data_IF_532926601264
#
_entry.id   IF_532926601264
#
_cell.length_a   1.000
_cell.length_b   1.000
_cell.length_c   1.000
_cell.angle_alpha   90.00
_cell.angle_beta   90.00
_cell.angle_gamma   90.00
#
_symmetry.space_group_name_H-M   'P 1'
#
loop_
_entity.id
_entity.type
_entity.pdbx_description
1 polymer ?
#
# COMPACT_ATOMS: atom_id res chain seq x y z
N UNK A 1 -83.20 -13.86 -12.45
CA UNK A 1 -82.25 -12.79 -11.72
C UNK A 1 -83.55 -11.76 -11.78
N UNK A 2 -84.08 -11.19 -10.65
CA UNK A 2 -85.10 -10.10 -10.73
C UNK A 2 -84.41 -8.98 -10.53
N UNK A 3 -85.10 -7.44 -10.89
CA UNK A 3 -84.89 -6.15 -10.69
C UNK A 3 -84.09 -5.97 -9.83
N UNK A 4 -84.18 -6.71 -8.46
CA UNK A 4 -84.05 -6.02 -6.91
C UNK A 4 -82.41 -6.58 -7.01
N UNK A 5 -82.49 -7.57 -7.44
CA UNK A 5 -80.84 -8.20 -7.83
C UNK A 5 -80.02 -7.38 -8.72
N UNK A 6 -80.47 -6.93 -9.80
CA UNK A 6 -79.43 -6.07 -10.85
C UNK A 6 -79.24 -4.67 -10.05
N UNK A 7 -80.17 -3.93 -9.57
CA UNK A 7 -80.39 -2.99 -8.84
C UNK A 7 -79.18 -2.94 -7.28
N UNK A 8 -78.75 -4.16 -6.38
CA UNK A 8 -77.74 -4.56 -5.54
C UNK A 8 -76.63 -4.59 -6.08
N UNK A 9 -76.34 -5.33 -6.77
CA UNK A 9 -74.98 -5.43 -7.80
C UNK A 9 -74.52 -4.21 -8.50
N UNK A 10 -75.77 -3.24 -9.12
CA UNK A 10 -75.14 -1.93 -9.44
C UNK A 10 -74.50 -1.43 -8.83
N UNK A 11 -75.29 -0.94 -7.17
CA UNK A 11 -74.65 -0.05 -6.02
C UNK A 11 -73.74 -0.66 -5.40
N UNK A 12 -73.12 -2.45 -5.30
CA UNK A 12 -71.90 -3.09 -5.04
C UNK A 12 -70.76 -2.37 -6.04
N UNK A 13 -71.06 -2.02 -7.44
CA UNK A 13 -70.32 -1.70 -8.15
C UNK A 13 -69.65 -0.51 -8.36
N UNK A 14 -70.57 0.27 -8.02
CA UNK A 14 -70.40 2.29 -7.85
C UNK A 14 -69.78 1.72 -6.96
N UNK A 15 -70.10 1.30 -5.06
CA UNK A 15 -69.12 1.63 -3.75
C UNK A 15 -67.69 0.26 -4.61
N UNK A 16 -67.31 -0.65 -5.21
CA UNK A 16 -66.13 -1.01 -5.49
C UNK A 16 -65.46 0.07 -6.23
N UNK A 17 -66.28 0.97 -7.32
CA UNK A 17 -65.35 1.97 -8.05
C UNK A 17 -64.70 2.77 -6.88
N UNK A 18 -65.59 3.14 -6.16
CA UNK A 18 -65.11 4.53 -4.96
C UNK A 18 -64.17 3.78 -4.47
N UNK A 19 -63.81 2.89 -4.06
CA UNK A 19 -63.19 2.16 -2.70
C UNK A 19 -61.62 1.80 -3.67
N UNK A 20 -61.60 1.80 -5.25
CA UNK A 20 -60.15 1.20 -5.77
C UNK A 20 -60.24 2.65 -6.22
N UNK A 21 -60.88 3.81 -6.44
CA UNK A 21 -60.26 5.03 -6.53
C UNK A 21 -59.57 5.71 -5.40
N UNK A 22 -60.13 5.38 -4.40
CA UNK A 22 -59.52 6.12 -3.01
C UNK A 22 -58.13 4.96 -2.36
N UNK A 23 -58.48 3.47 -3.01
CA UNK A 23 -57.04 2.99 -3.03
C UNK A 23 -55.87 3.43 -3.83
N UNK A 24 -56.10 3.54 -4.94
CA UNK A 24 -55.32 4.73 -5.98
C UNK A 24 -54.65 5.26 -5.52
N UNK A 25 -55.43 6.05 -5.05
CA UNK A 25 -55.18 7.93 -4.54
C UNK A 25 -53.87 7.50 -3.50
N UNK A 26 -54.41 6.65 -2.42
CA UNK A 26 -53.80 6.94 -1.34
C UNK A 26 -52.57 5.81 -1.64
N UNK A 27 -52.26 5.08 -2.54
CA UNK A 27 -51.19 4.60 -3.27
C UNK A 27 -50.27 5.40 -3.39
N UNK A 28 -50.75 6.23 -4.67
CA UNK A 28 -49.97 7.35 -5.25
C UNK A 28 -49.44 8.67 -4.70
N UNK A 29 -49.91 8.76 -3.17
CA UNK A 29 -49.86 9.74 -2.37
C UNK A 29 -48.93 9.06 -1.59
N UNK A 30 -48.75 7.59 -1.15
CA UNK A 30 -47.88 6.79 -0.28
C UNK A 30 -46.80 7.08 -1.28
N UNK A 31 -46.76 6.72 -2.27
CA UNK A 31 -45.64 6.21 -2.99
C UNK A 31 -44.85 7.92 -3.31
N UNK A 32 -45.43 8.47 -3.48
CA UNK A 32 -44.89 9.96 -4.02
C UNK A 32 -44.34 10.50 -2.63
N UNK A 33 -44.82 10.23 -1.75
CA UNK A 33 -44.28 10.64 0.28
C UNK A 33 -42.70 9.98 0.17
N UNK A 34 -43.07 8.65 -0.35
CA UNK A 34 -41.66 7.34 -0.22
C UNK A 34 -40.53 8.09 -1.17
N UNK A 35 -40.72 8.01 -2.05
CA UNK A 35 -40.04 9.02 -3.24
C UNK A 35 -39.47 10.36 -2.71
N UNK A 36 -39.68 10.91 -2.30
CA UNK A 36 -39.83 12.89 -1.52
C UNK A 36 -38.43 12.19 -0.19
N UNK A 37 -39.12 11.37 0.47
CA UNK A 37 -38.13 11.29 1.95
C UNK A 37 -36.84 9.84 1.41
N UNK A 38 -36.86 9.35 -0.19
CA UNK A 38 -35.65 8.61 -0.47
C UNK A 38 -34.76 10.15 -1.14
N UNK A 39 -35.19 11.02 -2.06
CA UNK A 39 -34.37 11.88 -2.25
C UNK A 39 -34.47 12.96 -1.12
N UNK A 40 -34.85 13.07 0.00
CA UNK A 40 -33.97 13.90 1.04
C UNK A 40 -33.26 12.73 1.68
N UNK A 41 -32.87 11.51 1.81
CA UNK A 41 -32.19 10.69 2.05
C UNK A 41 -31.21 10.86 1.34
N UNK A 42 -30.79 10.67 0.28
CA UNK A 42 -29.59 11.01 -1.29
C UNK A 42 -29.38 12.48 -0.99
N UNK A 43 -29.78 13.26 -0.50
CA UNK A 43 -29.52 14.57 -0.63
C UNK A 43 -28.59 14.66 0.39
N UNK A 44 -29.12 14.10 2.07
CA UNK A 44 -28.33 13.91 3.16
C UNK A 44 -27.13 13.15 2.81
N UNK A 45 -27.32 12.06 2.48
CA UNK A 45 -25.98 10.81 2.33
C UNK A 45 -24.92 11.89 1.55
N UNK A 46 -25.69 12.41 0.33
CA UNK A 46 -24.73 13.55 -0.88
C UNK A 46 -23.54 14.62 0.19
N UNK A 47 -24.53 15.38 0.83
CA UNK A 47 -24.09 16.81 2.09
C UNK A 47 -23.08 15.81 2.98
N UNK A 48 -23.21 14.65 3.28
CA UNK A 48 -22.22 13.91 4.30
C UNK A 48 -21.30 13.58 3.56
N UNK A 49 -21.12 12.47 2.42
CA UNK A 49 -20.21 12.39 1.39
C UNK A 49 -19.14 13.56 0.94
N UNK A 50 -19.72 14.80 0.69
CA UNK A 50 -19.19 16.13 0.59
C UNK A 50 -18.38 16.59 1.75
N UNK A 51 -19.39 16.18 3.09
CA UNK A 51 -18.27 17.32 4.27
C UNK A 51 -17.14 15.95 4.82
N UNK A 52 -17.03 14.68 4.05
CA UNK A 52 -16.22 13.70 4.52
C UNK A 52 -14.74 13.16 3.34
N UNK A 53 -15.12 13.92 2.28
CA UNK A 53 -14.40 13.73 1.20
C UNK A 53 -13.36 14.78 0.60
N UNK A 54 -12.62 15.59 2.22
CA UNK A 54 -11.55 16.53 1.57
C UNK A 54 -10.16 15.60 1.66
N UNK A 55 -9.63 15.79 1.02
CA UNK A 55 -8.23 14.93 0.73
C UNK A 55 -7.49 15.22 1.98
N UNK A 56 -7.36 16.20 2.70
CA UNK A 56 -6.78 16.59 3.85
C UNK A 56 -7.27 15.73 5.22
N UNK A 57 -8.31 15.13 5.21
CA UNK A 57 -8.84 14.04 5.70
C UNK A 57 -8.20 12.83 5.81
N UNK A 58 -8.16 12.24 4.72
CA UNK A 58 -8.11 10.63 4.56
C UNK A 58 -5.91 10.73 4.16
N UNK A 59 -5.39 11.90 3.75
CA UNK A 59 -4.18 12.03 3.74
C UNK A 59 -3.40 12.01 5.14
N UNK A 60 -3.55 12.05 6.38
CA UNK A 60 -2.79 11.33 7.49
C UNK A 60 -3.22 9.74 7.72
N UNK A 61 -4.25 9.17 7.30
CA UNK A 61 -4.95 7.85 7.39
C UNK A 61 -3.99 7.02 6.07
N UNK A 62 -3.84 7.92 4.93
CA UNK A 62 -2.71 7.08 3.76
C UNK A 62 -1.27 7.06 4.13
N UNK A 63 -0.78 8.48 4.92
CA UNK A 63 0.23 8.93 5.43
C UNK A 63 0.84 7.50 6.47
N UNK A 64 -0.06 7.39 7.46
CA UNK A 64 0.31 6.13 8.59
C UNK A 64 0.34 5.55 7.69
N UNK A 65 -0.56 5.11 6.79
CA UNK A 65 -0.54 3.51 6.05
C UNK A 65 0.84 3.35 5.21
N UNK A 66 1.65 4.18 4.24
CA UNK A 66 2.55 4.93 3.81
C UNK A 66 3.60 4.51 4.80
N UNK A 67 3.69 5.10 5.59
CA UNK A 67 4.60 4.84 6.73
C UNK A 67 4.66 3.21 7.35
N UNK A 68 4.31 2.52 7.74
CA UNK A 68 3.76 1.00 7.98
C UNK A 68 4.65 0.73 7.07
N UNK A 69 4.12 0.79 6.01
CA UNK A 69 4.31 -0.18 4.33
C UNK A 69 5.47 0.12 4.03
N UNK A 70 6.52 1.21 4.41
CA UNK A 70 7.79 1.74 4.15
C UNK A 70 8.87 1.14 5.73
N UNK A 71 8.27 1.50 6.49
CA UNK A 71 8.64 0.88 7.73
C UNK A 71 8.83 -0.66 8.05
N UNK A 72 8.45 -1.42 7.43
CA UNK A 72 8.58 -3.15 6.73
C UNK A 72 9.28 -2.99 5.61
N UNK A 73 9.92 -2.13 4.81
CA UNK A 73 10.95 -2.24 4.22
C UNK A 73 12.38 -2.79 4.49
N UNK A 74 12.70 -3.46 4.41
CA UNK A 74 13.85 -3.59 5.54
C UNK A 74 14.97 -2.79 4.41
N UNK A 75 15.94 -2.02 5.55
CA UNK A 75 16.93 -1.08 5.48
C UNK A 75 17.56 -1.90 4.19
N UNK A 76 18.55 -1.13 2.98
CA UNK A 76 19.28 -1.78 2.43
C UNK A 76 20.33 -2.55 3.76
N UNK A 77 21.28 -3.38 3.57
CA UNK A 77 22.47 -3.79 4.31
C UNK A 77 23.19 -3.51 3.88
N UNK A 78 23.95 -2.62 3.72
CA UNK A 78 25.22 -2.15 3.71
C UNK A 78 26.35 -3.27 3.60
N UNK A 79 26.64 -3.48 2.25
CA UNK A 79 27.42 -5.00 1.87
C UNK A 79 28.42 -4.98 2.89
N UNK A 80 28.50 -6.12 3.76
CA UNK A 80 29.79 -6.06 4.19
C UNK A 80 30.77 -6.08 4.00
N UNK A 81 31.99 -4.74 4.43
CA UNK A 81 33.19 -4.65 4.23
C UNK A 81 33.80 -5.91 4.68
N UNK A 82 34.66 -6.20 3.30
CA UNK A 82 35.56 -7.38 3.74
C UNK A 82 36.83 -7.03 4.76
N UNK A 83 37.18 -7.84 5.39
CA UNK A 83 38.15 -7.59 6.45
C UNK A 83 39.14 -7.92 6.11
N UNK A 84 39.89 -6.73 6.03
CA UNK A 84 41.12 -6.55 4.61
C UNK A 84 42.22 -7.80 5.04
N UNK A 85 42.48 -8.27 6.28
CA UNK A 85 43.04 -9.05 7.00
C UNK A 85 42.89 -10.76 6.29
N UNK A 86 41.51 -10.65 6.25
CA UNK A 86 40.62 -12.05 5.69
C UNK A 86 41.30 -12.05 4.46
N UNK A 87 41.29 -11.07 3.62
CA UNK A 87 41.34 -11.21 2.26
C UNK A 87 43.10 -10.98 1.89
N UNK A 88 44.16 -10.45 2.87
CA UNK A 88 45.59 -10.87 2.81
C UNK A 88 45.80 -12.09 3.13
N UNK A 89 44.97 -13.12 4.29
CA UNK A 89 45.00 -13.98 4.73
C UNK A 89 44.59 -15.55 3.08
N UNK A 90 43.47 -14.94 2.82
CA UNK A 90 42.93 -15.80 1.29
C UNK A 90 44.03 -15.62 0.36
N UNK A 91 44.66 -14.34 -0.07
CA UNK A 91 45.24 -13.88 -1.03
C UNK A 91 46.91 -14.37 -0.51
N UNK A 92 47.20 -14.91 0.82
CA UNK A 92 48.46 -15.17 0.54
C UNK A 92 48.71 -16.87 0.63
N UNK A 93 47.01 -17.64 1.32
CA UNK A 93 47.10 -18.67 0.69
C UNK A 93 47.29 -19.29 -0.67
N UNK A 94 46.13 -18.74 -1.11
CA UNK A 94 46.10 -18.62 -2.69
C UNK A 94 47.88 -18.48 -3.42
N UNK A 95 48.43 -17.39 -3.23
CA UNK A 95 49.70 -17.27 -3.79
C UNK A 95 50.22 -18.76 -3.19
N UNK A 96 50.66 -19.05 -1.77
CA UNK A 96 51.58 -19.86 -1.62
C UNK A 96 51.60 -21.17 -2.15
N UNK A 97 49.70 -21.49 -2.94
CA UNK A 97 49.77 -22.62 -3.81
C UNK A 97 50.01 -22.51 -5.00
N UNK A 98 50.37 -21.18 -5.67
CA UNK A 98 50.50 -21.22 -7.22
C UNK A 98 52.61 -21.82 -7.09
N UNK A 99 52.96 -23.07 -7.96
CA UNK A 99 53.97 -23.63 -7.60
C UNK A 99 55.02 -22.66 -8.14
N UNK A 100 56.28 -22.15 -7.69
CA UNK A 100 57.09 -21.21 -7.84
C UNK A 100 57.43 -21.53 -9.32
N UNK A 101 57.14 -20.95 -10.51
CA UNK A 101 57.99 -20.97 -11.79
C UNK A 101 59.90 -21.47 -11.19
N UNK A 102 60.09 -22.04 -11.84
CA UNK A 102 61.83 -22.41 -11.40
C UNK A 102 62.78 -21.24 -12.64
N UNK A 103 63.20 -20.40 -11.73
CA UNK A 103 63.81 -19.25 -11.44
C UNK A 103 65.18 -19.84 -12.74
N UNK A 104 64.59 -18.47 -14.15
CA UNK A 104 65.82 -18.03 -15.40
C UNK A 104 66.98 -17.66 -14.33
N UNK A 105 67.79 -18.14 -14.32
CA UNK A 105 69.58 -18.00 -13.86
C UNK A 105 69.85 -16.09 -13.97
N UNK A 106 69.21 -15.12 -13.21
CA UNK A 106 68.91 -13.84 -13.18
C UNK A 106 70.06 -13.71 -12.55
N UNK A 107 71.59 -12.77 -13.24
CA UNK A 107 73.00 -12.38 -12.40
C UNK A 107 72.03 -11.25 -11.70
N UNK A 108 72.90 -11.67 -10.15
CA UNK A 108 73.05 -10.76 -8.90
C UNK A 108 73.64 -9.40 -8.89
N UNK A 109 73.94 -8.63 -8.46
CA UNK A 109 74.46 -7.53 -7.52
C UNK A 109 75.81 -7.57 -8.03
N UNK A 110 76.04 -8.78 -6.71
CA UNK A 110 77.07 -9.68 -6.82
C UNK A 110 78.28 -10.41 -7.45
N UNK A 111 77.36 -10.29 -8.62
CA UNK A 111 78.06 -10.76 -9.92
C UNK A 111 78.85 -10.13 -10.50
N UNK A 112 78.70 -8.91 -10.38
CA UNK A 112 78.98 -7.61 -10.91
C UNK A 112 79.70 -6.48 -10.65
N UNK A 113 80.12 -6.62 -9.16
CA UNK A 113 80.26 -6.23 -7.99
C UNK A 113 82.04 -6.10 -8.52
N UNK A 114 82.66 -7.75 -9.24
CA UNK A 114 84.70 -7.89 -9.34
C UNK A 114 84.61 -7.10 -10.73
N UNK A 115 83.54 -6.58 -11.76
CA UNK A 115 83.79 -6.16 -12.75
C UNK A 115 84.09 -4.41 -12.70
N UNK A 116 83.38 -4.15 -11.49
CA UNK A 116 83.06 -2.47 -11.55
C UNK A 116 84.79 -2.91 -10.75
N UNK A 117 85.16 -3.28 -9.61
CA UNK A 117 86.58 -3.30 -8.66
C UNK A 117 87.36 -3.35 -9.49
N UNK A 118 87.68 -3.98 -10.95
CA UNK A 118 88.59 -4.14 -11.60
C UNK A 118 88.71 -2.68 -12.63
N UNK A 119 87.59 -2.27 -13.37
CA UNK A 119 87.79 -0.99 -14.11
C UNK A 119 88.02 0.33 -13.22
N UNK A 120 87.66 0.16 -11.51
CA UNK A 120 88.10 1.56 -11.21
C UNK A 120 89.46 1.14 -10.15
N UNK A 121 89.79 0.27 -10.33
CA UNK A 121 91.12 0.07 -9.77
C UNK A 121 92.03 -0.02 -11.02
N UNK A 122 91.74 -0.42 -12.37
CA UNK A 122 92.09 0.11 -13.43
C UNK A 122 92.35 1.41 -14.49
N UNK A 123 91.11 2.31 -13.23
CA UNK A 123 91.47 3.76 -13.28
C UNK A 123 91.96 4.83 -12.24
N UNK A 124 91.84 4.03 -11.34
CA UNK A 124 92.94 4.73 -9.68
C UNK A 124 94.43 4.53 -10.04
N UNK A 125 94.61 3.82 -11.06
CA UNK A 125 96.32 3.28 -11.38
C UNK A 125 96.67 4.13 -11.68
N UNK A 126 95.85 5.17 -12.66
CA UNK A 126 96.93 6.12 -13.55
C UNK A 126 96.29 7.37 -13.10
N UNK A 127 96.24 7.92 -11.65
CA UNK A 127 96.72 9.03 -10.57
C UNK A 127 97.90 8.89 -9.68
N UNK A 128 98.43 9.61 -9.97
CA UNK A 128 100.28 9.86 -9.31
C UNK A 128 99.61 10.71 -8.12
N UNK A 129 100.56 9.75 -6.99
CA UNK A 129 100.52 10.49 -5.54
C UNK A 129 101.18 11.67 -5.45
N UNK A 130 100.81 12.50 -4.48
CA UNK A 130 101.83 13.35 -3.77
C UNK A 130 102.31 13.28 -2.84
N UNK A 131 103.36 13.44 -2.15
CA UNK A 131 104.18 13.23 -1.09
C UNK A 131 103.97 14.25 0.15
N UNK A 132 104.08 13.55 1.05
CA UNK A 132 104.22 14.56 2.62
C UNK A 132 105.09 15.36 2.61
N UNK A 133 104.68 16.54 3.61
CA UNK A 133 105.98 17.05 4.13
C UNK A 133 105.43 17.89 5.01
N UNK A 134 105.50 18.03 6.51
CA UNK A 134 105.91 18.34 7.69
C UNK A 134 104.79 19.43 8.45
N UNK A 135 104.13 18.96 9.18
CA UNK A 135 103.97 19.28 10.87
C UNK A 135 104.36 21.16 11.21
N UNK A 136 103.52 21.55 11.09
CA UNK A 136 103.24 23.00 12.35
C UNK A 136 102.96 23.16 13.53
N UNK A 137 103.64 24.18 14.43
CA UNK A 137 103.30 23.59 16.14
C UNK A 137 102.26 24.16 16.50
N UNK A 138 102.12 23.72 18.23
CA UNK A 138 100.78 23.67 18.31
C UNK A 138 100.63 25.28 19.21
N UNK A 139 100.96 25.90 19.32
CA UNK A 139 100.72 27.24 20.04
C UNK A 139 99.85 28.66 18.87
N UNK A 140 99.71 28.46 17.54
CA UNK A 140 98.74 28.67 16.89
C UNK A 140 97.27 28.55 16.67
N UNK A 141 97.26 27.14 16.86
CA UNK A 141 95.63 26.48 17.01
C UNK A 141 95.16 26.69 17.90
N UNK A 142 95.59 26.99 18.92
CA UNK A 142 95.30 28.10 20.14
C UNK A 142 94.49 29.23 19.99
N UNK A 143 95.35 30.03 19.02
CA UNK A 143 94.99 31.24 18.47
C UNK A 143 93.70 31.47 18.05
N UNK A 144 93.91 30.28 16.67
CA UNK A 144 93.06 30.33 15.63
C UNK A 144 91.47 29.78 16.85
N UNK A 145 91.46 28.96 17.53
CA UNK A 145 90.50 28.45 17.86
C UNK A 145 89.61 29.75 19.08
N UNK A 146 90.68 30.45 20.06
CA UNK A 146 89.75 31.78 20.66
C UNK A 146 89.79 32.84 19.45
N UNK A 147 90.30 33.07 18.53
CA UNK A 147 89.84 33.55 17.41
C UNK A 147 88.65 33.40 16.77
N UNK A 148 88.62 32.24 16.70
CA UNK A 148 87.14 31.93 15.91
C UNK A 148 85.73 31.49 17.36
N UNK A 149 86.28 31.56 18.52
CA UNK A 149 85.09 31.21 19.73
C UNK A 149 85.02 33.38 20.06
N UNK A 150 85.96 34.19 20.02
CA UNK A 150 85.54 35.53 19.90
C UNK A 150 84.76 36.31 18.93
N UNK A 151 84.54 35.80 17.68
CA UNK A 151 83.54 36.03 16.69
C UNK A 151 81.98 35.28 17.01
N UNK A 152 81.88 34.75 17.70
CA UNK A 152 80.44 34.18 18.19
C UNK A 152 79.80 35.45 18.80
N UNK A 153 79.36 36.24 18.53
CA UNK A 153 78.43 37.27 19.13
C UNK A 153 76.50 36.47 19.70
N UNK A 154 75.90 36.76 20.66
CA UNK A 154 75.45 35.86 21.57
C UNK A 154 73.99 35.93 21.50
N UNK A 155 72.91 35.49 22.11
CA UNK A 155 71.29 35.21 21.22
C UNK A 155 70.40 36.20 21.78
N UNK A 156 70.38 37.28 20.78
CA UNK A 156 69.45 38.51 20.99
C UNK A 156 67.98 37.59 21.77
N UNK A 157 67.79 38.42 22.44
CA UNK A 157 65.90 37.91 23.27
C UNK A 157 65.18 38.27 22.06
N UNK A 158 63.88 37.68 22.22
CA UNK A 158 63.02 37.14 21.01
C UNK A 158 62.34 38.77 20.55
N UNK A 159 61.93 38.95 19.35
CA UNK A 159 60.65 39.99 18.97
C UNK A 159 59.20 39.10 18.97
N UNK A 160 58.77 39.62 19.92
CA UNK A 160 57.57 39.37 19.92
C UNK A 160 56.72 39.33 18.54
N UNK A 161 56.57 38.36 18.07
CA UNK A 161 55.65 38.54 16.79
C UNK A 161 54.57 38.80 16.82
N UNK A 162 54.28 40.35 16.11
CA UNK A 162 52.50 40.75 16.06
C UNK A 162 51.82 40.09 15.63
N UNK A 163 50.69 39.91 15.59
CA UNK A 163 49.54 39.16 14.79
C UNK A 163 49.35 39.78 13.44
N UNK A 164 50.01 40.53 13.12
CA UNK A 164 50.65 40.95 11.19
C UNK A 164 52.00 40.41 10.81
N UNK A 165 52.34 39.72 11.45
CA UNK A 165 53.74 39.28 11.22
C UNK A 165 53.66 36.98 11.27
N UNK A 166 52.51 37.08 11.50
CA UNK A 166 51.83 35.60 11.68
C UNK A 166 51.11 35.18 9.98
N UNK A 167 49.95 36.68 10.32
CA UNK A 167 48.96 36.40 8.99
C UNK A 167 49.71 35.83 7.70
N UNK A 168 50.47 36.18 7.37
CA UNK A 168 51.17 35.63 5.58
C UNK A 168 51.91 34.27 6.07
N UNK A 169 51.77 34.03 6.79
CA UNK A 169 52.31 32.33 7.10
C UNK A 169 50.92 31.79 7.47
N UNK A 170 50.28 32.06 7.99
CA UNK A 170 48.78 31.16 8.80
C UNK A 170 48.24 31.14 7.32
N UNK A 171 48.12 32.48 6.57
CA UNK A 171 47.20 32.50 5.09
C UNK A 171 48.19 32.18 4.23
N UNK A 172 49.42 31.35 3.91
CA UNK A 172 50.08 30.46 3.30
C UNK A 172 49.77 28.77 3.47
N UNK A 173 49.63 28.70 5.27
CA UNK A 173 49.19 27.37 5.85
C UNK A 173 47.89 27.11 5.62
N UNK A 174 46.57 28.10 5.41
CA UNK A 174 45.40 26.84 5.29
C UNK A 174 45.36 27.62 3.66
N UNK A 175 45.86 28.50 2.56
CA UNK A 175 45.91 27.79 1.60
C UNK A 175 46.51 26.67 1.05
N UNK A 176 47.94 26.49 1.90
CA UNK A 176 48.49 24.88 1.79
C UNK A 176 47.42 23.39 1.95
N UNK A 177 46.74 23.65 3.28
CA UNK A 177 46.12 22.83 3.95
C UNK A 177 44.87 22.87 3.09
N UNK A 178 44.15 23.51 2.40
CA UNK A 178 42.98 23.73 1.49
C UNK A 178 43.01 22.94 0.69
N UNK A 179 44.38 23.36 -0.09
CA UNK A 179 44.93 22.47 -1.37
C UNK A 179 45.04 21.54 -1.33
N UNK A 180 44.87 20.41 -0.20
CA UNK A 180 44.97 19.41 0.42
C UNK A 180 44.02 18.98 1.32
N UNK A 181 43.35 19.43 0.96
CA UNK A 181 41.50 18.80 1.09
C UNK A 181 41.18 18.33 0.12
N UNK A 182 40.67 17.10 -0.53
CA UNK A 182 40.41 16.49 -1.56
C UNK A 182 39.15 17.21 -1.86
N UNK A 183 38.81 17.64 -3.05
CA UNK A 183 37.50 18.49 -3.52
C UNK A 183 36.87 17.24 -3.73
N UNK A 184 35.57 16.96 -2.80
CA UNK A 184 34.58 15.44 -3.48
C UNK A 184 33.89 15.59 -4.72
N UNK A 185 34.70 14.39 -5.39
CA UNK A 185 34.37 14.00 -6.53
C UNK A 185 32.88 14.26 -6.73
N UNK A 186 32.02 14.79 -7.58
CA UNK A 186 31.45 14.65 -7.72
C UNK A 186 30.90 13.61 -8.60
N UNK A 187 30.10 12.98 -8.47
CA UNK A 187 29.52 11.11 -8.89
C UNK A 187 29.54 11.99 -10.37
N UNK A 188 29.93 11.20 -11.15
CA UNK A 188 29.66 10.93 -12.64
C UNK A 188 27.98 11.08 -13.00
N UNK A 189 28.02 12.40 -13.28
CA UNK A 189 26.36 12.74 -13.71
C UNK A 189 26.27 11.46 -14.64
N UNK A 190 24.92 10.99 -14.72
CA UNK A 190 24.77 10.00 -15.44
C UNK A 190 24.48 10.67 -17.01
N UNK A 191 24.77 10.34 -18.38
CA UNK A 191 24.50 10.91 -19.16
C UNK A 191 22.49 10.61 -19.76
N UNK A 192 22.25 12.11 -19.56
CA UNK A 192 21.11 12.14 -19.88
C UNK A 192 20.36 10.96 -20.86
N UNK A 193 21.39 10.86 -22.10
CA UNK A 193 20.27 10.30 -23.16
C UNK A 193 20.73 8.38 -22.81
N UNK A 194 21.64 8.28 -21.84
CA UNK A 194 21.61 6.95 -21.70
C UNK A 194 20.75 6.58 -20.18
N UNK A 195 20.38 7.25 -19.73
CA UNK A 195 19.62 7.14 -18.71
C UNK A 195 17.99 6.98 -19.41
N UNK A 196 17.53 8.06 -20.61
CA UNK A 196 16.47 7.92 -21.04
C UNK A 196 16.46 6.57 -22.34
N UNK A 197 17.75 5.97 -22.56
CA UNK A 197 17.60 4.89 -23.34
C UNK A 197 16.97 3.50 -22.20
N UNK A 198 17.99 3.58 -20.99
CA UNK A 198 17.82 2.89 -19.99
C UNK A 198 16.29 2.47 -19.75
N UNK A 199 15.70 3.36 -19.71
CA UNK A 199 14.28 3.86 -19.36
C UNK A 199 13.32 3.30 -20.51
N UNK A 200 13.62 3.53 -21.21
CA UNK A 200 13.43 3.31 -22.70
C UNK A 200 12.79 1.62 -23.12
N UNK A 201 14.27 1.23 -22.64
CA UNK A 201 14.63 -0.40 -22.85
C UNK A 201 13.87 -1.29 -21.68
N UNK A 202 13.43 -0.73 -20.86
CA UNK A 202 12.87 -1.18 -19.08
C UNK A 202 11.61 -1.28 -19.83
N UNK A 203 10.99 0.38 -19.87
CA UNK A 203 9.53 0.11 -20.27
C UNK A 203 9.41 -0.83 -21.66
N UNK A 204 10.10 -0.70 -22.38
CA UNK A 204 9.63 -1.71 -23.40
C UNK A 204 9.75 -3.58 -22.69
N UNK A 205 10.95 -3.55 -21.72
CA UNK A 205 10.63 -4.89 -21.53
C UNK A 205 9.26 -4.88 -20.59
N UNK A 206 8.81 -3.91 -20.07
CA UNK A 206 7.53 -4.71 -19.32
C UNK A 206 6.42 -5.71 -20.00
N UNK A 207 6.07 -6.39 -19.94
CA UNK A 207 5.22 -7.13 -20.67
C UNK A 207 3.70 -6.26 -20.89
N UNK A 208 3.63 -6.38 -21.96
CA UNK A 208 2.25 -5.78 -22.24
C UNK A 208 1.25 -5.95 -21.50
N UNK A 209 0.14 -4.79 -21.27
CA UNK A 209 -1.07 -5.40 -20.14
C UNK A 209 -1.88 -5.83 -21.15
N UNK A 210 -1.99 -7.60 -20.41
CA UNK A 210 -3.11 -8.14 -21.26
C UNK A 210 -4.37 -7.81 -20.82
N UNK A 211 -5.30 -7.64 -21.68
CA UNK A 211 -6.79 -7.06 -21.29
C UNK A 211 -7.19 -8.11 -20.88
N UNK A 212 -8.07 -7.54 -19.60
CA UNK A 212 -8.77 -8.50 -18.62
C UNK A 212 -9.39 -8.80 -19.42
N UNK A 213 -10.49 -10.06 -19.37
CA UNK A 213 -10.91 -11.25 -19.89
C UNK A 213 -12.05 -10.39 -19.92
N UNK A 214 -12.65 -9.62 -21.04
CA UNK A 214 -13.98 -9.71 -21.19
C UNK A 214 -14.92 -10.52 -20.77
N UNK A 215 -16.01 -9.93 -19.69
CA UNK A 215 -16.74 -10.97 -18.86
C UNK A 215 -17.49 -11.26 -20.20
N UNK A 216 -16.98 -13.17 -20.59
CA UNK A 216 -18.17 -13.47 -21.74
C UNK A 216 -19.36 -13.19 -20.96
N UNK A 217 -20.20 -13.18 -21.89
CA UNK A 217 -22.27 -12.65 -21.57
C UNK A 217 -22.85 -13.70 -20.82
N UNK A 218 -22.93 -13.01 -19.93
CA UNK A 218 -23.64 -14.44 -18.93
C UNK A 218 -24.83 -14.72 -19.19
N UNK A 219 -24.81 -16.07 -19.56
CA UNK A 219 -26.13 -16.83 -19.90
C UNK A 219 -27.12 -17.18 -18.73
N UNK A 220 -27.75 -16.82 -18.27
CA UNK A 220 -28.43 -16.88 -17.14
C UNK A 220 -29.88 -17.71 -17.84
N UNK A 221 -29.75 -18.89 -17.46
CA UNK A 221 -30.61 -20.03 -17.22
C UNK A 221 -32.23 -19.44 -16.96
N UNK A 222 -33.70 -19.84 -17.25
CA UNK A 222 -35.02 -19.25 -16.67
C UNK A 222 -35.10 -20.34 -16.01
N UNK A 223 -34.78 -21.34 -15.52
CA UNK A 223 -35.27 -22.43 -14.61
C UNK A 223 -34.47 -23.34 -14.60
N UNK A 224 -33.87 -24.01 -13.39
CA UNK A 224 -33.22 -24.97 -13.04
C UNK A 224 -34.44 -26.54 -13.95
N UNK A 225 -33.89 -27.05 -14.46
CA UNK A 225 -34.30 -28.44 -14.79
C UNK A 225 -33.21 -29.64 -14.02
N UNK A 226 -34.01 -30.20 -13.28
CA UNK A 226 -33.44 -30.88 -11.88
C UNK A 226 -32.65 -32.72 -13.05
N UNK A 227 -33.47 -32.85 -14.43
CA UNK A 227 -33.32 -33.90 -14.61
C UNK A 227 -32.12 -33.70 -15.90
N UNK A 228 -31.47 -33.03 -15.84
CA UNK A 228 -30.35 -32.25 -16.55
C UNK A 228 -29.24 -32.37 -15.44
N UNK A 229 -27.90 -32.55 -15.78
CA UNK A 229 -26.81 -31.68 -15.66
C UNK A 229 -26.11 -30.99 -16.32
N UNK A 230 -25.96 -29.84 -15.26
CA UNK A 230 -24.68 -28.49 -15.46
C UNK A 230 -23.51 -28.43 -15.05
N UNK A 231 -22.78 -27.60 -16.23
CA UNK A 231 -21.40 -27.77 -15.74
C UNK A 231 -21.25 -26.41 -14.73
N UNK A 232 -19.79 -26.59 -14.11
CA UNK A 232 -19.71 -25.23 -13.25
C UNK A 232 -19.95 -24.02 -13.78
N UNK A 233 -20.41 -23.27 -13.18
CA UNK A 233 -20.10 -22.02 -13.67
C UNK A 233 -21.40 -21.40 -14.57
N UNK A 234 -22.39 -22.27 -14.73
CA UNK A 234 -23.78 -22.21 -15.07
C UNK A 234 -24.31 -21.05 -14.30
N UNK A 235 -25.20 -20.75 -14.43
CA UNK A 235 -26.35 -19.54 -14.15
C UNK A 235 -27.66 -19.74 -14.03
N UNK A 236 -28.88 -20.30 -13.73
CA UNK A 236 -30.20 -20.26 -13.38
C UNK A 236 -30.82 -19.44 -12.57
N UNK A 237 -32.20 -19.25 -12.73
CA UNK A 237 -32.87 -18.75 -11.83
C UNK A 237 -33.99 -19.88 -11.18
N UNK A 238 -34.24 -20.01 -10.06
CA UNK A 238 -34.96 -21.02 -9.72
C UNK A 238 -35.87 -20.52 -7.82
N UNK A 239 -36.95 -20.86 -7.85
CA UNK A 239 -37.60 -20.37 -6.40
C UNK A 239 -37.35 -18.68 -6.44
N UNK A 240 -37.73 -18.21 -7.66
CA UNK A 240 -37.74 -16.35 -7.43
C UNK A 240 -35.84 -16.22 -6.77
N UNK A 241 -34.52 -16.85 -7.00
CA UNK A 241 -33.58 -16.58 -6.70
C UNK A 241 -32.43 -17.14 -7.26
N UNK A 242 -31.47 -16.21 -7.72
CA UNK A 242 -30.55 -16.44 -8.65
C UNK A 242 -29.36 -17.52 -8.06
N UNK A 243 -29.29 -18.70 -9.55
CA UNK A 243 -28.26 -19.87 -8.55
C UNK A 243 -27.04 -19.89 -9.60
N UNK A 244 -26.17 -20.31 -8.96
CA UNK A 244 -24.71 -20.70 -9.73
C UNK A 244 -24.33 -22.38 -9.56
N UNK A 245 -23.64 -23.69 -10.23
CA UNK A 245 -23.34 -24.14 -10.35
C UNK A 245 -21.69 -24.23 -9.87
N UNK A 246 -21.66 -24.68 -8.79
CA UNK A 246 -20.17 -24.49 -8.37
C UNK A 246 -19.43 -25.87 -8.48
N UNK A 247 -19.88 -26.55 -8.91
CA UNK A 247 -19.64 -28.40 -9.70
C UNK A 247 -20.62 -28.51 -10.52
N UNK A 248 -20.27 -29.61 -11.23
CA UNK A 248 -21.27 -30.65 -12.26
C UNK A 248 -22.73 -30.87 -11.22
N UNK A 249 -23.46 -30.49 -11.95
CA UNK A 249 -25.24 -30.32 -11.42
C UNK A 249 -25.54 -31.95 -11.29
N UNK A 250 -26.49 -32.52 -10.58
CA UNK A 250 -27.30 -33.58 -10.46
C UNK A 250 -28.17 -33.43 -9.28
N UNK A 251 -29.52 -32.70 -10.62
CA UNK A 251 -30.56 -32.39 -9.59
C UNK A 251 -30.23 -31.01 -9.17
N UNK A 252 -30.58 -30.97 -7.91
CA UNK A 252 -30.30 -29.22 -6.90
C UNK A 252 -28.88 -29.96 -6.13
N UNK A 253 -28.31 -30.67 -6.43
CA UNK A 253 -27.08 -31.01 -5.76
C UNK A 253 -26.32 -30.18 -6.84
N UNK A 254 -25.36 -29.41 -6.19
CA UNK A 254 -24.20 -28.37 -6.88
C UNK A 254 -24.90 -27.37 -7.18
N UNK A 255 -25.48 -26.88 -6.86
CA UNK A 255 -26.20 -25.76 -6.73
C UNK A 255 -25.72 -24.59 -5.68
N UNK A 256 -25.61 -23.45 -5.53
CA UNK A 256 -25.51 -22.45 -4.67
C UNK A 256 -26.71 -21.34 -5.04
N UNK A 257 -27.27 -21.09 -3.92
CA UNK A 257 -27.96 -19.55 -4.37
C UNK A 257 -27.30 -18.47 -3.76
N UNK A 258 -27.27 -17.73 -4.82
CA UNK A 258 -26.05 -16.02 -4.85
C UNK A 258 -26.98 -14.98 -4.81
N UNK A 259 -28.60 -15.13 -4.70
CA UNK A 259 -29.55 -14.00 -4.56
C UNK A 259 -30.48 -14.17 -4.13
N UNK A 260 -30.53 -14.40 -2.92
CA UNK A 260 -31.45 -15.04 -2.30
C UNK A 260 -33.03 -14.30 -2.49
N UNK A 261 -33.71 -14.71 -2.67
CA UNK A 261 -34.86 -13.88 -3.36
C UNK A 261 -36.48 -14.27 -2.56
N UNK A 262 -37.56 -14.23 -2.93
CA UNK A 262 -38.42 -14.71 -2.87
C UNK A 262 -39.04 -15.73 -3.60
N UNK A 263 -39.45 -16.97 -3.23
CA UNK A 263 -39.89 -18.25 -3.35
C UNK A 263 -41.40 -18.11 -3.38
N UNK A 264 -42.15 -17.85 -2.12
CA UNK A 264 -43.63 -18.30 -2.05
C UNK A 264 -43.83 -16.86 -0.78
N UNK A 265 -45.16 -16.56 -0.82
CA UNK A 265 -45.72 -15.96 -0.37
C UNK A 265 -47.10 -15.84 0.43
N UNK A 266 -46.59 -16.75 1.20
CA UNK A 266 -48.18 -17.20 1.81
C UNK A 266 -49.10 -16.80 3.28
N UNK A 267 -50.44 -16.41 2.89
CA UNK A 267 -51.49 -15.26 2.97
C UNK A 267 -52.25 -15.92 4.40
N UNK A 268 -52.40 -16.20 5.26
CA UNK A 268 -53.37 -16.77 6.10
C UNK A 268 -54.11 -16.13 7.09
N UNK A 269 -55.31 -16.13 6.85
CA UNK A 269 -56.20 -15.86 8.29
C UNK A 269 -56.49 -16.78 9.14
N UNK A 270 -55.87 -16.52 10.33
CA UNK A 270 -55.50 -17.36 11.79
C UNK A 270 -56.59 -17.07 12.57
N UNK A 271 -57.05 -16.37 12.53
CA UNK A 271 -58.57 -15.85 14.16
C UNK A 271 -59.17 -14.72 13.13
N UNK A 272 -60.14 -14.44 13.74
CA UNK A 272 -61.18 -13.36 13.03
C UNK A 272 -60.48 -11.72 12.63
N UNK A 273 -59.57 -11.34 13.25
CA UNK A 273 -58.79 -10.01 12.92
C UNK A 273 -57.16 -10.89 12.89
N UNK A 274 -56.44 -11.73 12.88
CA UNK A 274 -55.71 -12.24 12.72
C UNK A 274 -55.17 -12.80 11.26
N UNK A 275 -53.45 -12.17 11.14
CA UNK A 275 -53.26 -12.45 9.62
C UNK A 275 -52.18 -12.93 9.65
N UNK A 276 -51.37 -13.54 9.02
CA UNK A 276 -49.85 -14.80 9.30
C UNK A 276 -49.75 -14.54 7.87
N UNK A 277 -48.37 -14.17 7.37
CA UNK A 277 -47.74 -14.00 6.14
C UNK A 277 -46.32 -14.49 6.51
N UNK A 278 -46.24 -15.70 5.20
CA UNK A 278 -45.41 -16.63 5.57
C UNK A 278 -44.36 -16.44 4.59
N UNK A 279 -43.38 -15.82 4.33
CA UNK A 279 -42.65 -15.47 3.34
C UNK A 279 -41.27 -17.02 3.25
N UNK A 280 -41.40 -17.57 2.13
CA UNK A 280 -40.36 -18.40 2.13
C UNK A 280 -39.43 -18.13 0.67
N UNK A 281 -37.59 -17.91 1.47
CA UNK A 281 -36.81 -17.52 0.61
C UNK A 281 -36.63 -18.78 -0.44
N UNK A 282 -35.74 -18.13 -1.80
CA UNK A 282 -35.06 -19.16 -2.80
C UNK A 282 -34.04 -20.10 -1.93
N UNK A 283 -33.30 -19.81 -0.97
CA UNK A 283 -32.61 -20.33 -0.32
C UNK A 283 -33.24 -21.86 0.96
N UNK A 284 -34.25 -21.68 1.12
CA UNK A 284 -35.46 -22.34 1.83
C UNK A 284 -35.35 -21.64 2.83
N UNK A 285 -34.83 -20.70 3.42
CA UNK A 285 -35.44 -19.59 4.98
C UNK A 285 -36.69 -19.50 4.41
N UNK A 286 -37.35 -19.64 6.01
CA UNK A 286 -38.43 -19.42 6.02
C UNK A 286 -38.74 -18.16 7.17
N UNK A 287 -39.81 -17.32 6.83
CA UNK A 287 -40.13 -15.93 7.75
C UNK A 287 -41.52 -15.99 7.76
N UNK A 288 -42.06 -16.16 9.13
CA UNK A 288 -43.40 -16.09 9.56
C UNK A 288 -43.95 -14.63 10.03
N UNK A 289 -44.71 -14.34 9.90
CA UNK A 289 -45.39 -12.69 10.79
C UNK A 289 -46.72 -12.60 10.64
N UNK A 290 -46.83 -12.28 11.95
CA UNK A 290 -48.42 -12.36 12.65
C UNK A 290 -48.70 -10.97 12.72
N UNK A 291 -49.94 -10.12 12.07
CA UNK A 291 -50.41 -8.79 13.09
C UNK A 291 -52.05 -9.18 12.42
N UNK A 292 -52.53 -8.34 12.88
CA UNK A 292 -54.37 -7.94 13.67
C UNK A 292 -54.13 -6.70 12.96
N UNK A 293 -55.20 -6.73 11.88
CA UNK A 293 -56.32 -5.93 11.40
C UNK A 293 -57.61 -5.60 12.21
N UNK A 294 -57.52 -3.90 12.23
CA UNK A 294 -58.67 -3.58 13.18
C UNK A 294 -60.16 -3.69 12.21
N UNK A 295 -60.30 -4.26 11.71
CA UNK A 295 -61.49 -5.02 11.30
C UNK A 295 -62.59 -4.70 11.65
N UNK A 296 -64.04 -3.71 11.45
CA UNK A 296 -65.17 -3.57 11.55
C UNK A 296 -65.96 -4.92 12.35
N UNK A 297 -66.10 -5.45 13.29
CA UNK A 297 -66.73 -6.93 14.19
C UNK A 297 -67.70 -6.42 14.84
N UNK A 298 -69.20 -6.66 14.57
CA UNK A 298 -69.86 -6.44 15.70
C UNK A 298 -69.78 -7.17 17.27
N UNK A 299 -70.24 -7.19 17.58
CA UNK A 299 -70.17 -7.54 19.24
C UNK A 299 -71.47 -7.11 19.89
N UNK A 300 -72.36 -6.95 19.35
CA UNK A 300 -74.03 -6.90 20.10
C UNK A 300 -74.24 -5.29 20.83
N UNK A 301 -74.47 -5.77 22.10
CA UNK A 301 -74.57 -4.48 22.91
C UNK A 301 -74.05 -4.21 23.95
N UNK A 302 -73.08 -2.75 23.93
CA UNK A 302 -72.61 -2.57 25.23
C UNK A 302 -72.57 -3.13 26.02
N UNK A 303 -71.42 -3.65 26.87
CA UNK A 303 -71.51 -3.80 28.29
C UNK A 303 -70.45 -3.30 29.14
N UNK A 304 -70.51 -2.86 30.09
CA UNK A 304 -69.51 -2.23 30.84
C UNK A 304 -69.24 -3.52 31.68
N UNK A 305 -67.59 -3.57 31.49
CA UNK A 305 -66.72 -4.29 32.17
C UNK A 305 -66.20 -5.68 30.93
N UNK A 306 -67.10 -5.44 29.35
CA UNK A 306 -65.91 -6.18 28.96
C UNK A 306 -64.93 -5.44 28.17
N UNK A 307 -63.96 -6.85 27.63
CA UNK A 307 -62.86 -5.93 26.68
C UNK A 307 -63.11 -6.24 25.62
N UNK A 308 -63.56 -4.93 24.63
CA UNK A 308 -63.97 -4.43 22.73
C UNK A 308 -62.26 -3.97 22.51
N UNK A 309 -61.58 -4.61 21.51
CA UNK A 309 -60.55 -4.53 20.95
C UNK A 309 -61.04 -3.67 19.41
N UNK A 310 -59.42 -2.97 19.11
CA UNK A 310 -59.85 -2.10 17.85
C UNK A 310 -60.72 -2.26 16.97
N UNK A 311 -61.53 -1.62 16.25
CA UNK A 311 -62.79 -2.22 15.28
C UNK A 311 -63.73 -2.86 15.78
N UNK A 312 -64.24 -3.36 16.89
CA UNK A 312 -65.24 -3.55 17.23
C UNK A 312 -66.50 -2.80 17.25
N UNK A 313 -67.49 -3.08 17.39
CA UNK A 313 -68.57 -1.95 16.44
C UNK A 313 -69.50 -2.82 17.51
N UNK A 314 -70.18 -1.92 18.69
CA UNK A 314 -71.19 -2.12 19.99
C UNK A 314 -72.75 -1.40 19.18
N UNK A 315 -73.62 -1.72 20.06
CA UNK A 315 -75.16 -0.84 20.29
C UNK A 315 -74.88 -0.24 21.11
N UNK A 316 -75.01 1.20 21.48
CA UNK A 316 -75.25 1.63 23.15
C UNK A 316 -76.63 2.79 22.61
N UNK A 317 -77.43 2.74 23.39
CA UNK A 317 -78.58 3.73 23.61
C UNK A 317 -79.06 3.79 22.09
N UNK A 318 -79.31 2.67 21.43
CA UNK A 318 -80.14 3.07 19.59
C UNK A 318 -78.91 3.68 18.87
N UNK A 319 -78.22 3.61 19.42
CA UNK A 319 -77.03 4.20 18.45
C UNK A 319 -75.41 3.25 18.32
N UNK A 320 -75.14 2.97 16.82
CA UNK A 320 -73.39 1.95 16.56
C UNK A 320 -72.72 2.75 17.38
N UNK A 321 -71.60 2.06 17.59
CA UNK A 321 -70.30 2.99 18.11
C UNK A 321 -69.10 1.75 18.06
N UNK A 322 -68.22 2.26 17.63
CA UNK A 322 -66.48 1.35 17.28
C UNK A 322 -65.85 1.84 18.52
N UNK A 323 -65.11 0.85 18.47
CA UNK A 323 -64.07 0.80 19.56
C UNK A 323 -63.08 1.26 18.70
N UNK A 324 -62.46 2.80 19.49
CA UNK A 324 -61.07 3.07 18.66
C UNK A 324 -60.01 2.71 19.77
N UNK A 325 -58.66 3.04 18.83
CA UNK A 325 -57.68 2.84 20.06
C UNK A 325 -57.66 3.79 20.90
#
# INVERSE_FOLDING_TARGET
MNERELSIIRALGEEFATVLADLQRTFEEKMSAQAQAFEEKLASLSALLQKHVTVDEVSPVLQAMVDDAVGAIPLPRDGRDYDPEVLKQAVNDAVAKIPVPADGKSITPDDVRPMLEQMVKEAVSHIPVPRDGRDYDPEVLKQAVNDAVANIPQPADGKSLTPDDVRPMLEQMVTEAVSHIPVPRDGRDYDPDVLQKAVLDAVSALPAPQDGRDATALEILPAIDVQKSFPRGTYATHQGGLWRAYEKTHGMRGWECLVDGVADIDVSMTGERLFSVVVRQSSGQRTEKTFSLPVMLYRGVFRAGETYHPGDTVTWGARCGTATV
#
